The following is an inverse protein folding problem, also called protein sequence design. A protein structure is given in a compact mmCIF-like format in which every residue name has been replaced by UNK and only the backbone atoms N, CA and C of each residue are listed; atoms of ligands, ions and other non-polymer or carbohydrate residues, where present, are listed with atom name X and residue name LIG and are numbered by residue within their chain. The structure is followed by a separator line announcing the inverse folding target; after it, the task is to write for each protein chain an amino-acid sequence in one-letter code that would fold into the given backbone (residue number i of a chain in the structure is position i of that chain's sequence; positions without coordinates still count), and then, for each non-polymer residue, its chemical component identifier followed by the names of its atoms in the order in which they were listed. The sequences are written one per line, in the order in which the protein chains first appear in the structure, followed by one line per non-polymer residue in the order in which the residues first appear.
data_IF_870556328920
#
_entry.id   IF_870556328920
#
_cell.length_a   1.000
_cell.length_b   1.000
_cell.length_c   1.000
_cell.angle_alpha   90.00
_cell.angle_beta   90.00
_cell.angle_gamma   90.00
#
_symmetry.space_group_name_H-M   'P 1'
#
loop_
_entity.id
_entity.type
_entity.pdbx_description
1 polymer ?
#
# COMPACT_ATOMS: atom_id res chain seq x y z
N UNK A 1 -13.15 3.96 4.33
CA UNK A 1 -12.13 3.80 4.25
C UNK A 1 -10.48 3.51 4.37
N UNK A 2 -9.77 2.57 3.82
CA UNK A 2 -9.46 1.88 3.92
C UNK A 2 -7.46 2.44 3.44
N UNK A 3 -6.89 2.47 5.12
CA UNK A 3 -4.90 2.62 4.71
C UNK A 3 -4.26 1.26 4.91
N UNK A 4 -3.60 1.17 4.13
CA UNK A 4 -2.42 0.36 4.06
C UNK A 4 -1.11 1.00 4.03
N UNK A 5 -0.22 0.40 4.96
CA UNK A 5 1.18 0.89 5.04
C UNK A 5 2.09 0.05 4.94
N UNK A 6 3.37 0.02 4.21
CA UNK A 6 3.74 -1.11 3.83
C UNK A 6 5.43 -0.30 3.59
N UNK A 7 6.58 -1.30 3.72
CA UNK A 7 7.63 -1.01 3.56
C UNK A 7 8.26 -1.91 2.48
N UNK A 8 8.82 -1.35 1.30
CA UNK A 8 9.45 -2.03 0.76
C UNK A 8 10.92 -1.57 0.47
N UNK A 9 11.83 -2.34 0.59
CA UNK A 9 13.30 -1.85 0.84
C UNK A 9 13.29 -1.15 2.16
N UNK A 10 13.84 0.46 1.30
CA UNK A 10 13.89 1.16 2.34
C UNK A 10 12.70 2.61 2.42
N UNK A 11 11.63 2.43 1.48
CA UNK A 11 10.55 2.98 1.53
C UNK A 11 9.38 2.54 1.85
N UNK A 12 8.59 3.66 3.12
CA UNK A 12 7.23 3.46 3.67
C UNK A 12 6.31 3.99 2.31
N UNK A 13 5.48 3.14 1.62
CA UNK A 13 4.68 3.09 0.93
C UNK A 13 3.28 3.51 1.61
N UNK A 14 1.87 4.75 1.93
CA UNK A 14 0.80 4.55 2.24
C UNK A 14 -0.01 4.84 0.81
N UNK A 15 -1.15 4.04 0.90
CA UNK A 15 -2.15 3.64 0.22
C UNK A 15 -3.43 3.74 1.41
N UNK A 16 -4.00 5.03 0.38
CA UNK A 16 -5.85 5.14 0.86
C UNK A 16 -6.67 5.20 -0.11
N UNK A 17 -7.40 4.25 0.34
CA UNK A 17 -8.51 3.61 -0.36
C UNK A 17 -9.59 4.11 0.06
N UNK A 18 -11.21 4.38 -0.95
CA UNK A 18 -12.16 5.18 -0.70
C UNK A 18 -13.20 4.80 -1.66
N UNK A 19 -13.80 4.33 -1.43
CA UNK A 19 -14.88 4.19 -3.02
C UNK A 19 -14.73 3.77 -3.98
N UNK A 20 -13.67 2.81 -4.11
CA UNK A 20 -13.27 2.26 -5.43
C UNK A 20 -11.79 2.89 -5.84
N UNK A 21 -11.79 3.56 -5.37
CA UNK A 21 -10.21 4.78 -5.57
C UNK A 21 -9.38 4.92 -5.04
N UNK A 22 -8.09 4.68 -5.13
CA UNK A 22 -6.88 4.24 -4.14
C UNK A 22 -6.04 5.12 -4.95
N UNK A 23 -5.63 5.67 -3.74
CA UNK A 23 -4.24 6.77 -4.20
C UNK A 23 -3.15 5.94 -2.60
N UNK A 24 -1.99 6.42 -3.58
CA UNK A 24 -0.76 6.16 -2.34
C UNK A 24 0.70 7.54 -2.54
N UNK A 25 1.17 7.71 -1.49
CA UNK A 25 2.69 8.19 -1.83
C UNK A 25 3.24 7.08 -1.07
N UNK A 26 4.99 7.51 -1.45
CA UNK A 26 5.77 7.13 -0.91
C UNK A 26 7.34 7.82 -0.41
N UNK A 27 8.08 7.33 0.31
CA UNK A 27 8.65 8.15 1.29
C UNK A 27 9.91 6.96 1.48
N UNK A 28 11.22 7.48 1.63
CA UNK A 28 12.57 7.37 1.97
C UNK A 28 13.20 7.52 3.57
N UNK A 29 12.24 6.55 4.01
CA UNK A 29 12.16 6.35 5.92
C UNK A 29 13.00 5.49 6.38
N UNK A 30 13.80 4.68 5.27
CA UNK A 30 14.93 3.92 5.95
C UNK A 30 13.80 2.19 6.81
N UNK A 31 14.59 1.39 7.27
CA UNK A 31 14.42 0.30 7.80
C UNK A 31 13.13 0.87 9.59
N UNK A 32 11.57 0.16 9.44
CA UNK A 32 11.14 0.67 10.34
C UNK A 32 11.73 0.01 12.21
N UNK A 33 11.94 0.62 13.10
CA UNK A 33 12.64 0.25 14.19
C UNK A 33 11.21 -0.53 14.85
N UNK A 34 9.77 0.48 14.83
CA UNK A 34 8.94 -0.41 15.57
C UNK A 34 7.80 0.12 14.07
N UNK A 35 6.69 -1.24 14.48
CA UNK A 35 5.63 -0.89 13.16
C UNK A 35 5.15 0.89 13.19
N UNK A 36 4.46 1.01 12.45
CA UNK A 36 3.74 2.29 11.84
C UNK A 36 2.58 2.16 13.02
N UNK A 37 2.38 3.50 13.54
CA UNK A 37 1.16 4.02 13.71
C UNK A 37 0.47 5.04 13.90
N UNK A 38 -0.76 4.91 13.81
CA UNK A 38 -1.58 5.51 12.92
C UNK A 38 -2.78 6.38 14.23
N UNK A 39 -3.11 7.62 14.11
CA UNK A 39 -3.41 8.46 15.20
C UNK A 39 -4.65 9.18 14.64
N UNK A 40 -5.81 9.37 15.11
CA UNK A 40 -6.90 9.97 14.61
C UNK A 40 -7.15 11.37 14.91
N UNK A 41 -6.80 12.30 13.96
CA UNK A 41 -7.27 13.97 15.05
C UNK A 41 -8.57 14.36 14.25
N UNK A 42 -8.94 15.33 14.59
CA UNK A 42 -10.15 16.47 14.40
C UNK A 42 -9.64 16.40 12.48
N UNK A 43 -8.64 16.59 12.32
CA UNK A 43 -8.26 16.84 11.30
C UNK A 43 -7.79 15.91 9.81
N UNK A 44 -8.01 14.87 10.10
CA UNK A 44 -7.61 13.18 9.46
C UNK A 44 -7.05 12.86 10.33
N UNK A 45 -5.91 11.56 9.33
CA UNK A 45 -5.70 10.41 9.42
C UNK A 45 -4.01 11.05 9.88
N UNK A 46 -3.38 10.59 10.73
CA UNK A 46 -1.66 10.61 11.10
C UNK A 46 -1.33 9.48 10.58
N UNK A 47 0.04 9.04 10.10
CA UNK A 47 1.09 8.15 10.48
C UNK A 47 2.27 8.58 11.16
N UNK A 48 2.75 7.75 11.65
CA UNK A 48 4.01 7.78 12.58
C UNK A 48 4.79 6.74 12.16
N UNK A 49 5.77 6.94 11.35
CA UNK A 49 6.75 6.07 11.04
C UNK A 49 7.80 6.40 12.26
N UNK A 50 8.51 5.36 12.81
CA UNK A 50 9.95 5.35 13.14
C UNK A 50 10.92 4.37 12.56
N UNK A 51 11.36 5.43 11.26
CA UNK A 51 12.88 4.83 10.29
C UNK A 51 14.02 5.02 11.42
N UNK A 52 14.69 5.48 9.99
CA UNK A 52 16.11 5.61 10.38
C UNK A 52 15.76 7.64 10.73
N UNK A 53 14.98 7.89 10.78
CA UNK A 53 14.49 9.47 11.06
C UNK A 53 12.63 9.33 11.50
N UNK A 54 12.42 10.08 12.79
CA UNK A 54 11.02 10.21 12.74
C UNK A 54 10.06 10.46 11.46
N UNK A 55 9.67 10.07 11.02
CA UNK A 55 8.86 10.63 9.74
C UNK A 55 6.81 10.31 10.07
N UNK A 56 6.68 11.23 9.38
CA UNK A 56 5.15 11.96 10.04
C UNK A 56 4.32 11.93 8.46
N UNK A 57 3.40 11.13 8.21
CA UNK A 57 2.49 11.52 7.14
C UNK A 57 0.79 11.68 7.53
N UNK A 58 0.18 12.98 6.82
CA UNK A 58 -1.33 13.28 6.78
C UNK A 58 -2.13 12.61 5.70
N UNK A 59 -2.95 11.82 6.37
CA UNK A 59 -4.05 11.57 5.46
C UNK A 59 -5.32 12.47 5.20
N UNK A 60 -5.60 12.97 4.13
CA UNK A 60 -6.08 13.53 3.43
C UNK A 60 -6.86 13.80 2.58
N UNK A 61 -8.00 13.84 2.13
CA UNK A 61 -8.34 13.93 1.03
C UNK A 61 -8.39 12.73 -0.06
N UNK A 62 -8.36 12.19 -0.01
CA UNK A 62 -7.84 10.76 -0.28
C UNK A 62 -6.72 9.98 -0.52
N UNK A 63 -5.64 10.53 0.23
CA UNK A 63 -4.07 10.44 -0.62
C UNK A 63 -3.45 11.30 0.96
N UNK A 64 -2.28 10.53 0.69
CA UNK A 64 -1.07 10.64 1.72
C UNK A 64 -0.21 11.96 1.99
N UNK A 65 -0.06 13.03 2.31
CA UNK A 65 1.23 13.72 2.43
C UNK A 65 2.30 13.83 3.54
N UNK A 66 3.38 13.58 3.09
CA UNK A 66 4.28 13.75 4.09
C UNK A 66 4.30 15.28 5.11
N UNK A 67 4.48 15.17 6.55
CA UNK A 67 4.78 16.21 7.10
C UNK A 67 6.52 16.77 7.64
N UNK A 68 6.53 18.11 7.72
CA UNK A 68 8.12 18.62 7.62
C UNK A 68 8.36 18.61 9.58
N UNK A 69 7.59 18.12 10.08
CA UNK A 69 7.58 18.33 11.39
C UNK A 69 6.50 17.49 11.64
N UNK A 70 6.63 17.29 12.97
CA UNK A 70 6.10 16.40 14.31
C UNK A 70 4.65 17.21 13.92
N UNK A 71 3.25 16.90 13.59
CA UNK A 71 1.97 17.09 13.85
C UNK A 71 1.52 17.58 15.47
N UNK A 72 0.39 18.42 15.77
CA UNK A 72 0.29 17.91 16.56
C UNK A 72 -0.90 16.45 17.64
N UNK A 73 -0.49 15.64 18.30
CA UNK A 73 -1.56 15.04 18.69
C UNK A 73 -2.13 15.16 20.13
N UNK A 74 -2.65 16.53 20.28
CA UNK A 74 -3.07 16.35 21.37
C UNK A 74 -4.84 16.21 21.71
N UNK A 75 -5.42 15.40 22.08
CA UNK A 75 -6.58 14.50 21.95
C UNK A 75 -6.42 13.82 20.49
N UNK A 76 -6.06 13.23 19.64
CA UNK A 76 -5.55 12.60 18.85
C UNK A 76 -5.89 10.84 19.73
N UNK A 77 -6.56 9.68 18.96
CA UNK A 77 -6.73 8.91 19.35
C UNK A 77 -5.97 7.62 18.80
N UNK A 78 -5.14 6.90 18.84
CA UNK A 78 -4.56 5.39 18.48
C UNK A 78 -5.70 4.60 17.84
N UNK A 79 -5.34 4.33 16.69
CA UNK A 79 -5.95 3.94 15.36
C UNK A 79 -5.59 2.49 15.34
N UNK A 80 -5.92 1.23 15.87
CA UNK A 80 -5.03 -0.02 16.16
C UNK A 80 -5.11 -0.26 14.39
N UNK A 81 -3.82 -0.30 14.70
CA UNK A 81 -3.52 -1.03 13.15
C UNK A 81 -3.38 -2.63 12.89
N UNK A 82 -3.98 -3.47 12.28
CA UNK A 82 -3.68 -5.04 11.98
C UNK A 82 -2.35 -4.96 11.06
N UNK A 83 -1.53 -5.88 11.73
CA UNK A 83 -0.20 -6.46 10.34
C UNK A 83 -0.65 -7.57 9.76
N UNK A 84 -0.32 -7.34 8.49
CA UNK A 84 -0.96 -8.69 7.58
C UNK A 84 0.80 -9.44 6.79
N UNK A 85 0.12 -10.44 6.88
CA UNK A 85 1.43 -10.97 6.17
C UNK A 85 1.52 -10.96 4.64
N UNK A 86 2.25 -9.81 3.76
CA UNK A 86 1.92 -9.55 2.65
C UNK A 86 2.70 -8.39 2.58
N UNK A 87 3.57 -7.78 1.67
CA UNK A 87 4.57 -7.69 1.03
C UNK A 87 5.03 -8.32 -0.12
N UNK A 88 4.76 -9.88 -0.40
CA UNK A 88 5.14 -10.84 -1.59
C UNK A 88 4.28 -9.74 -2.47
N UNK A 89 4.88 -9.41 -3.85
CA UNK A 89 4.27 -9.00 -4.70
C UNK A 89 3.19 -10.19 -5.18
N UNK A 90 1.99 -10.00 -5.65
CA UNK A 90 1.34 -11.07 -6.07
C UNK A 90 1.90 -11.89 -6.63
N UNK A 91 1.61 -13.31 -6.24
CA UNK A 91 2.17 -14.04 -6.70
C UNK A 91 2.42 -14.23 -8.77
N UNK A 92 3.67 -13.96 -8.97
CA UNK A 92 3.63 -13.40 -10.76
C UNK A 92 2.49 -14.06 -11.50
N UNK A 93 1.80 -14.25 -12.25
CA UNK A 93 0.80 -14.47 -12.67
C UNK A 93 2.13 -15.17 -13.70
N UNK A 94 2.64 -16.31 -13.36
CA UNK A 94 3.51 -16.79 -14.46
C UNK A 94 3.28 -16.73 -15.51
N UNK A 95 4.34 -16.15 -16.54
CA UNK A 95 4.03 -16.15 -18.40
C UNK A 95 3.27 -17.32 -18.95
N UNK A 96 1.72 -17.41 -18.89
CA UNK A 96 1.00 -18.50 -19.45
C UNK A 96 2.56 -18.79 -21.10
N UNK A 97 2.85 -19.84 -21.11
CA UNK A 97 3.79 -20.48 -21.78
C UNK A 97 3.10 -20.24 -23.65
N UNK A 98 3.41 -20.14 -24.64
CA UNK A 98 2.78 -19.66 -25.42
C UNK A 98 2.29 -20.83 -26.08
N UNK A 99 0.82 -20.72 -26.32
CA UNK A 99 -0.27 -22.07 -26.84
C UNK A 99 0.55 -22.41 -28.30
N UNK A 100 0.64 -23.71 -28.45
CA UNK A 100 0.84 -24.50 -29.59
C UNK A 100 -0.19 -24.18 -30.58
N UNK A 101 -0.02 -23.54 -31.45
CA UNK A 101 -0.82 -23.79 -32.91
C UNK A 101 -1.99 -25.13 -32.69
N UNK A 102 -3.20 -24.97 -32.60
CA UNK A 102 -3.59 -26.50 -32.54
C UNK A 102 -3.35 -26.59 -34.26
N UNK A 103 -3.16 -27.53 -34.47
CA UNK A 103 -3.26 -28.38 -36.18
C UNK A 103 -4.76 -28.50 -36.79
N UNK A 104 -5.14 -27.40 -37.47
CA UNK A 104 -6.58 -27.69 -38.78
C UNK A 104 -7.01 -29.00 -38.49
N UNK A 105 -7.78 -28.97 -37.36
CA UNK A 105 -9.03 -30.23 -37.86
C UNK A 105 -9.50 -30.24 -39.16
N UNK A 106 -8.95 -31.61 -39.72
CA UNK A 106 -9.32 -32.11 -41.25
C UNK A 106 -10.98 -31.86 -41.22
N UNK A 107 -11.58 -31.07 -42.11
CA UNK A 107 -13.18 -31.06 -42.58
C UNK A 107 -13.65 -33.25 -42.30
N UNK A 108 -14.60 -33.45 -42.08
CA UNK A 108 -15.01 -34.78 -41.71
C UNK A 108 -15.97 -34.17 -43.22
N UNK A 109 -15.93 -34.78 -44.54
CA UNK A 109 -16.81 -34.73 -45.42
C UNK A 109 -16.15 -34.27 -46.93
N UNK A 110 -15.74 -35.09 -47.91
CA UNK A 110 -15.94 -35.35 -49.28
C UNK A 110 -16.17 -36.70 -49.43
N UNK A 111 -17.46 -36.98 -50.04
CA UNK A 111 -17.96 -38.06 -51.04
C UNK A 111 -16.94 -38.98 -52.10
#
# INVERSE_FOLDING_TARGET
MTVTIELRGNQTQVGVAHGGQRQGSGRTTGPWRTGPKLWQTVDGGVVEISGDEPTWLRIAQGGAEALTTAPDLEGATAVRLTEVEGGGGQPGLKPMAPMTPMKPLKPLGQD
#
